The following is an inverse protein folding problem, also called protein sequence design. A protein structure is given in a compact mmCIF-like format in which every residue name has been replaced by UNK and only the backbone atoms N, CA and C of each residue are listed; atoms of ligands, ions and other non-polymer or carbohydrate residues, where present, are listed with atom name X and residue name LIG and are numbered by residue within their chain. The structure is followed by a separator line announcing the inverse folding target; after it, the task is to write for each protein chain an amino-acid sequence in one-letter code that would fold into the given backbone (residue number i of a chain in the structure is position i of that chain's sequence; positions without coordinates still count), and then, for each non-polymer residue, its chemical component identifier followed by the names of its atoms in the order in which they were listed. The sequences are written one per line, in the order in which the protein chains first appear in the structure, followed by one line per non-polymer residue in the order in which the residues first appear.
data_IF_770505997451
#
_entry.id   IF_770505997451
#
_cell.length_a   1.000
_cell.length_b   1.000
_cell.length_c   1.000
_cell.angle_alpha   90.00
_cell.angle_beta   90.00
_cell.angle_gamma   90.00
#
_symmetry.space_group_name_H-M   'P 1'
#
loop_
_entity.id
_entity.type
_entity.pdbx_description
1 polymer ?
#
# COMPACT_ATOMS: atom_id res chain seq x y z
N UNK A 1 -16.02 3.20 12.94
CA UNK A 1 -14.94 2.63 12.14
C UNK A 1 -15.03 1.34 12.24
N UNK A 2 -15.00 0.41 13.04
CA UNK A 2 -14.60 -1.10 12.87
C UNK A 2 -15.82 -1.58 12.64
N UNK A 3 -16.94 -1.26 13.07
CA UNK A 3 -18.39 -1.34 12.53
C UNK A 3 -18.96 -1.50 11.21
N UNK A 4 -18.15 0.15 11.03
CA UNK A 4 -18.47 0.29 9.80
C UNK A 4 -17.93 -0.31 8.73
N UNK A 5 -16.37 -1.22 8.74
CA UNK A 5 -15.37 -1.51 7.74
C UNK A 5 -15.71 -2.93 7.68
N UNK A 6 -16.75 -3.83 9.04
CA UNK A 6 -16.81 -4.48 8.80
C UNK A 6 -18.02 -5.23 8.18
N UNK A 7 -18.82 -4.07 7.10
CA UNK A 7 -20.36 -3.88 6.47
C UNK A 7 -19.75 -3.45 5.28
N UNK A 8 -18.72 -1.98 5.32
CA UNK A 8 -18.98 -1.66 3.71
C UNK A 8 -18.12 -1.94 2.62
N UNK A 9 -17.75 -3.89 3.05
CA UNK A 9 -17.70 -4.27 1.76
C UNK A 9 -18.24 -5.03 0.85
N UNK A 10 -19.72 -5.50 2.09
CA UNK A 10 -20.49 -6.52 1.00
C UNK A 10 -20.65 -5.85 -0.07
N UNK A 11 -21.40 -4.30 -0.31
CA UNK A 11 -21.98 -4.07 -1.62
C UNK A 11 -20.81 -4.16 -2.77
N UNK A 12 -19.58 -4.00 -1.93
CA UNK A 12 -18.28 -4.35 -3.33
C UNK A 12 -18.33 -6.15 -3.47
N UNK A 13 -18.34 -6.67 -2.78
CA UNK A 13 -18.35 -7.69 -3.16
C UNK A 13 -19.61 -8.35 -4.16
N UNK A 14 -20.83 -7.69 -3.76
CA UNK A 14 -22.06 -8.22 -4.51
C UNK A 14 -21.77 -7.37 -5.74
N UNK A 15 -21.14 -5.97 -6.48
CA UNK A 15 -20.63 -5.40 -7.04
C UNK A 15 -19.91 -6.14 -8.25
N UNK A 16 -18.64 -7.12 -7.66
CA UNK A 16 -17.76 -7.46 -8.36
C UNK A 16 -18.56 -9.37 -8.95
N UNK A 17 -19.13 -9.81 -8.39
CA UNK A 17 -20.16 -11.00 -8.48
C UNK A 17 -20.93 -10.81 -9.50
N UNK A 18 -21.21 -9.52 -9.43
CA UNK A 18 -22.50 -9.11 -10.60
C UNK A 18 -21.36 -8.86 -11.79
N UNK A 19 -20.43 -8.07 -12.31
CA UNK A 19 -19.49 -7.83 -12.95
C UNK A 19 -18.56 -9.42 -13.83
N UNK A 20 -18.18 -10.38 -12.82
CA UNK A 20 -18.25 -11.45 -13.53
C UNK A 20 -19.05 -12.03 -14.00
N UNK A 21 -20.46 -12.11 -13.46
CA UNK A 21 -21.38 -12.87 -13.77
C UNK A 21 -21.83 -12.12 -15.32
N UNK A 22 -21.98 -10.59 -15.99
CA UNK A 22 -21.82 -10.11 -16.77
C UNK A 22 -21.04 -10.64 -18.23
N UNK A 23 -19.73 -10.31 -17.56
CA UNK A 23 -18.21 -10.21 -18.29
C UNK A 23 -17.94 -11.71 -18.35
N UNK A 24 -18.19 -12.82 -17.96
CA UNK A 24 -17.51 -14.14 -18.33
C UNK A 24 -17.73 -14.60 -19.90
N UNK A 25 -18.74 -14.01 -20.24
CA UNK A 25 -18.40 -13.84 -21.96
C UNK A 25 -17.80 -13.56 -22.82
N UNK A 26 -17.25 -12.07 -22.39
CA UNK A 26 -16.51 -11.89 -22.97
C UNK A 26 -14.21 -11.62 -22.14
N UNK A 27 -14.75 -12.74 -21.42
CA UNK A 27 -12.99 -12.90 -20.58
C UNK A 27 -12.32 -13.81 -21.96
N UNK A 28 -10.82 -13.36 -22.29
CA UNK A 28 -10.28 -14.01 -23.00
C UNK A 28 -8.85 -14.21 -22.15
N UNK A 29 -8.16 -15.44 -22.78
CA UNK A 29 -6.65 -15.83 -22.50
C UNK A 29 -6.25 -14.69 -23.24
N UNK A 30 -5.62 -13.58 -22.53
CA UNK A 30 -4.69 -12.36 -23.38
C UNK A 30 -3.17 -13.32 -23.55
N UNK A 31 -2.92 -13.62 -24.56
CA UNK A 31 -1.02 -13.89 -24.40
C UNK A 31 -0.69 -12.70 -24.00
N UNK A 32 0.49 -12.98 -23.29
CA UNK A 32 1.45 -11.57 -22.56
C UNK A 32 2.05 -10.91 -23.60
N UNK A 33 1.56 -9.48 -23.43
CA UNK A 33 3.00 -8.72 -24.44
C UNK A 33 4.05 -9.14 -24.74
N UNK A 34 4.60 -9.80 -26.05
CA UNK A 34 5.50 -9.77 -26.31
C UNK A 34 6.38 -8.99 -26.55
N UNK A 35 8.07 -8.78 -26.66
CA UNK A 35 8.35 -9.88 -25.54
C UNK A 35 8.24 -9.81 -23.99
N UNK A 36 8.32 -11.33 -23.32
CA UNK A 36 8.29 -11.11 -21.94
C UNK A 36 9.75 -11.07 -22.01
N UNK A 37 10.15 -10.19 -21.42
CA UNK A 37 11.49 -10.28 -20.32
C UNK A 37 11.48 -10.07 -18.94
N UNK A 38 12.55 -10.93 -18.48
CA UNK A 38 12.40 -11.09 -16.77
C UNK A 38 12.37 -9.35 -16.25
N UNK A 39 12.95 -8.55 -17.19
CA UNK A 39 12.40 -7.05 -16.63
C UNK A 39 11.09 -6.64 -16.39
N UNK A 40 10.50 -6.96 -17.25
CA UNK A 40 8.85 -6.62 -17.41
C UNK A 40 8.25 -7.76 -15.84
N UNK A 41 8.38 -8.95 -15.77
CA UNK A 41 8.02 -9.79 -14.75
C UNK A 41 8.46 -9.12 -13.35
N UNK A 42 10.01 -8.70 -13.39
CA UNK A 42 9.94 -8.22 -11.87
C UNK A 42 9.58 -7.16 -12.21
N UNK A 43 9.06 -5.84 -12.89
CA UNK A 43 8.73 -4.78 -12.56
C UNK A 43 7.10 -4.98 -12.41
N UNK A 44 6.31 -6.10 -12.95
CA UNK A 44 5.03 -6.45 -12.48
C UNK A 44 5.08 -6.76 -11.44
N UNK A 45 5.68 -8.12 -10.73
CA UNK A 45 6.07 -8.37 -9.18
C UNK A 45 5.72 -7.17 -7.97
N UNK A 46 6.81 -6.32 -8.75
CA UNK A 46 7.48 -5.63 -7.69
C UNK A 46 6.34 -4.16 -7.71
N UNK A 47 5.50 -3.73 -8.51
CA UNK A 47 4.50 -3.21 -8.72
C UNK A 47 3.28 -3.67 -8.15
N UNK A 48 2.93 -4.69 -8.53
CA UNK A 48 2.07 -5.94 -7.30
C UNK A 48 2.33 -6.17 -5.70
N UNK A 49 3.12 -5.60 -6.02
CA UNK A 49 3.71 -5.89 -4.33
C UNK A 49 3.84 -4.64 -3.85
N UNK A 50 4.47 -3.21 -4.24
CA UNK A 50 3.94 -2.02 -3.93
C UNK A 50 3.02 -1.73 -3.32
N UNK A 51 1.84 -2.32 -4.12
CA UNK A 51 0.49 -1.88 -3.36
C UNK A 51 -0.12 -2.75 -2.25
N UNK A 52 0.86 -3.89 -1.54
CA UNK A 52 0.62 -3.62 -0.52
C UNK A 52 1.77 -3.89 0.67
N UNK A 53 2.45 -3.63 -0.20
CA UNK A 53 3.66 -3.22 1.58
C UNK A 53 3.76 -2.05 1.89
N UNK A 54 2.83 -1.07 1.19
CA UNK A 54 2.46 0.27 1.71
C UNK A 54 2.02 0.43 3.13
N UNK A 55 0.75 -1.08 2.92
CA UNK A 55 0.75 -1.08 4.35
C UNK A 55 1.03 -1.77 5.45
N UNK A 56 2.61 -2.10 5.78
CA UNK A 56 3.14 -2.22 6.52
C UNK A 56 3.38 -1.51 7.53
N UNK A 57 3.43 -0.04 7.52
CA UNK A 57 3.95 1.08 7.91
C UNK A 57 2.53 1.70 9.22
N UNK A 58 1.25 1.33 8.56
CA UNK A 58 -0.04 1.50 8.85
C UNK A 58 -0.37 0.78 9.60
N UNK A 59 -0.51 -0.70 9.55
CA UNK A 59 -1.04 -1.98 9.96
C UNK A 59 -1.07 -2.25 11.81
N UNK A 60 0.33 -1.72 12.01
CA UNK A 60 0.39 -2.12 13.59
C UNK A 60 -0.21 -1.16 14.15
N UNK A 61 -0.70 0.34 13.39
CA UNK A 61 -1.82 1.14 14.31
C UNK A 61 -2.89 0.63 14.77
N UNK A 62 -3.29 -0.34 14.08
CA UNK A 62 -4.90 -1.22 14.14
C UNK A 62 -4.40 -2.39 15.42
N UNK A 63 -3.10 -2.22 16.15
CA UNK A 63 -3.00 -3.56 16.96
C UNK A 63 -3.54 -3.12 18.06
N UNK A 64 -3.19 -2.07 18.35
CA UNK A 64 -3.40 -1.37 19.95
C UNK A 64 -4.71 -1.69 20.76
N UNK A 65 -5.57 -2.24 19.74
CA UNK A 65 -6.85 -2.65 20.13
C UNK A 65 -7.08 -4.20 20.59
N UNK A 66 -5.95 -4.95 20.35
CA UNK A 66 -5.75 -6.47 20.87
C UNK A 66 -5.34 -6.48 22.05
N UNK A 67 -5.94 -7.68 22.69
CA UNK A 67 -5.85 -8.02 24.23
C UNK A 67 -4.30 -8.73 24.41
N UNK A 68 -3.72 -7.97 25.27
CA UNK A 68 -2.21 -8.83 25.67
C UNK A 68 -2.17 -9.92 25.61
N UNK A 69 -3.01 -10.94 26.01
CA UNK A 69 -3.48 -12.28 25.79
C UNK A 69 -3.30 -12.98 24.87
N UNK A 70 -3.68 -12.33 23.72
CA UNK A 70 -3.72 -12.67 21.96
C UNK A 70 -2.71 -13.40 21.82
N UNK A 71 -2.88 -14.39 20.78
CA UNK A 71 -1.86 -14.52 20.75
C UNK A 71 -1.19 -14.63 19.09
N UNK A 72 0.00 -13.89 18.78
CA UNK A 72 0.84 -12.65 17.98
C UNK A 72 0.57 -13.61 16.58
N UNK A 73 0.77 -15.40 17.02
CA UNK A 73 0.45 -16.11 15.62
C UNK A 73 -0.66 -16.11 14.84
N UNK A 74 -1.85 -16.35 16.07
CA UNK A 74 -3.12 -16.14 15.66
C UNK A 74 -3.62 -14.60 14.70
N UNK A 75 -2.67 -13.31 15.04
CA UNK A 75 -3.17 -12.31 14.90
C UNK A 75 -2.29 -12.45 13.34
N UNK A 76 -1.02 -12.68 12.99
CA UNK A 76 -0.65 -12.60 12.06
C UNK A 76 -1.36 -13.87 11.08
N UNK A 77 -1.50 -14.82 11.10
CA UNK A 77 -2.43 -16.19 10.43
C UNK A 77 -3.65 -15.02 9.53
N UNK A 78 -4.28 -14.58 10.65
CA UNK A 78 -5.37 -13.92 10.35
C UNK A 78 -5.21 -12.60 9.67
N UNK A 79 -4.88 -11.66 9.79
CA UNK A 79 -4.03 -10.74 9.22
C UNK A 79 -3.67 -11.32 7.61
N UNK A 80 -2.61 -12.05 7.68
CA UNK A 80 -2.36 -12.26 6.27
C UNK A 80 -3.21 -13.26 5.30
N UNK A 81 -4.27 -14.13 6.14
CA UNK A 81 -4.61 -14.91 4.93
C UNK A 81 -6.01 -13.54 4.74
N UNK A 82 -6.65 -12.86 5.41
CA UNK A 82 -7.45 -11.81 4.75
C UNK A 82 -6.93 -10.84 3.93
N UNK A 83 -5.57 -10.35 4.44
CA UNK A 83 -5.12 -9.07 3.29
C UNK A 83 -4.76 -10.40 2.03
N UNK A 84 -4.06 -11.36 2.07
CA UNK A 84 -3.70 -12.40 0.93
C UNK A 84 -5.16 -12.46 0.45
N UNK A 85 -5.94 -13.48 0.77
CA UNK A 85 -7.15 -13.19 -0.36
C UNK A 85 -8.07 -12.35 -0.84
N UNK A 86 -8.12 -11.30 -0.06
CA UNK A 86 -8.54 -9.83 -0.22
C UNK A 86 -8.15 -9.45 -1.57
N UNK A 87 -6.51 -9.26 -1.50
CA UNK A 87 -5.29 -8.59 -2.25
C UNK A 87 -5.80 -9.54 -3.49
N UNK A 88 -5.60 -10.80 -3.46
CA UNK A 88 -5.01 -11.76 -4.81
C UNK A 88 -6.50 -11.83 -5.56
N UNK A 89 -7.82 -11.48 -4.86
CA UNK A 89 -9.17 -11.67 -5.53
C UNK A 89 -9.12 -10.49 -6.49
N UNK A 90 -9.07 -9.02 -5.55
CA UNK A 90 -9.22 -7.97 -6.20
C UNK A 90 -7.79 -7.72 -7.48
N UNK A 91 -6.83 -8.15 -7.31
CA UNK A 91 -5.84 -7.92 -8.53
C UNK A 91 -6.24 -9.01 -9.56
N UNK A 92 -7.01 -9.88 -9.55
CA UNK A 92 -7.67 -10.87 -10.63
C UNK A 92 -8.71 -10.17 -11.18
N UNK A 93 -9.30 -9.91 -10.96
CA UNK A 93 -10.77 -9.25 -11.12
C UNK A 93 -9.98 -8.03 -11.66
N UNK A 94 -9.34 -7.03 -11.82
CA UNK A 94 -8.71 -6.38 -12.53
C UNK A 94 -8.00 -6.31 -13.63
N UNK A 95 -7.22 -7.61 -13.81
CA UNK A 95 -6.28 -8.10 -14.75
C UNK A 95 -7.62 -9.11 -15.58
N UNK A 96 -8.51 -9.71 -15.11
CA UNK A 96 -9.16 -9.97 -16.32
C UNK A 96 -9.91 -9.04 -16.93
N UNK A 97 -9.89 -8.22 -16.83
CA UNK A 97 -11.51 -6.91 -16.94
C UNK A 97 -10.45 -6.35 -17.86
N UNK A 98 -9.56 -5.73 -17.31
CA UNK A 98 -8.40 -5.12 -18.36
C UNK A 98 -7.48 -5.79 -19.41
N UNK A 99 -7.66 -6.98 -19.34
CA UNK A 99 -7.07 -8.40 -20.42
C UNK A 99 -7.82 -7.95 -21.59
N UNK A 100 -9.31 -8.12 -21.06
CA UNK A 100 -10.48 -8.43 -22.16
C UNK A 100 -11.01 -6.69 -22.63
N UNK A 101 -10.51 -5.85 -22.06
CA UNK A 101 -11.09 -4.64 -22.38
C UNK A 101 -11.18 -4.40 -24.21
N UNK A 102 -9.88 -4.72 -24.75
CA UNK A 102 -9.57 -4.29 -26.18
C UNK A 102 -10.85 -4.63 -27.00
N UNK A 103 -11.35 -6.34 -26.27
CA UNK A 103 -12.06 -7.42 -27.45
C UNK A 103 -13.56 -6.45 -27.06
N UNK A 104 -13.87 -5.72 -26.30
CA UNK A 104 -15.19 -5.34 -26.16
C UNK A 104 -15.04 -3.47 -26.55
N UNK A 105 -15.61 -3.11 -27.87
CA UNK A 105 -15.73 -2.08 -27.60
C UNK A 105 -15.87 -0.46 -26.90
N UNK A 106 -16.97 -1.18 -26.35
CA UNK A 106 -17.29 -0.05 -24.86
C UNK A 106 -17.04 -0.42 -23.81
N UNK A 107 -16.34 -1.26 -23.34
CA UNK A 107 -15.15 -1.53 -22.30
C UNK A 107 -14.00 -0.70 -22.47
N UNK A 108 -13.49 -0.60 -23.97
CA UNK A 108 -12.26 -0.25 -24.08
C UNK A 108 -12.36 1.30 -24.43
N UNK A 109 -13.65 1.91 -24.52
CA UNK A 109 -13.84 3.34 -24.65
C UNK A 109 -14.06 3.31 -23.11
N UNK A 110 -14.48 3.03 -22.43
CA UNK A 110 -14.81 3.22 -20.63
C UNK A 110 -13.44 3.15 -20.13
N UNK A 111 -12.70 2.20 -20.84
CA UNK A 111 -11.42 2.38 -19.89
C UNK A 111 -10.15 3.60 -19.93
N UNK A 112 -10.47 3.77 -20.77
CA UNK A 112 -9.84 4.79 -21.47
C UNK A 112 -8.58 4.58 -21.39
N UNK A 113 -7.81 3.93 -22.06
CA UNK A 113 -6.28 3.35 -21.68
C UNK A 113 -5.67 3.53 -20.26
N UNK A 114 -6.52 3.11 -19.33
CA UNK A 114 -6.44 2.93 -18.18
C UNK A 114 -6.63 4.14 -17.23
N UNK A 115 -7.02 5.32 -18.23
CA UNK A 115 -7.62 6.78 -17.16
C UNK A 115 -8.71 6.80 -16.28
N UNK A 116 -9.55 5.72 -16.89
CA UNK A 116 -10.44 6.24 -16.50
C UNK A 116 -11.74 4.62 -15.51
N UNK A 117 -11.16 3.86 -13.96
CA UNK A 117 -11.59 2.80 -13.54
C UNK A 117 -13.04 3.11 -13.43
N UNK A 118 -13.41 3.87 -13.32
CA UNK A 118 -15.39 4.12 -13.08
C UNK A 118 -16.19 3.74 -14.32
N UNK A 119 -14.71 4.48 -15.34
CA UNK A 119 -15.55 4.32 -16.69
C UNK A 119 -16.00 2.91 -17.24
N UNK A 120 -14.75 1.68 -17.12
CA UNK A 120 -14.93 0.67 -17.71
C UNK A 120 -15.93 -0.36 -16.41
N UNK A 121 -16.04 0.16 -15.31
CA UNK A 121 -16.94 -0.38 -14.30
C UNK A 121 -18.25 -0.09 -14.37
N UNK A 122 -18.52 0.97 -15.08
CA UNK A 122 -19.86 1.34 -15.81
C UNK A 122 -20.14 1.16 -17.24
N UNK A 123 -18.78 0.89 -18.28
CA UNK A 123 -19.79 0.14 -19.29
C UNK A 123 -19.87 -1.54 -19.11
N UNK A 124 -19.20 -2.42 -17.86
CA UNK A 124 -19.39 -3.43 -17.66
C UNK A 124 -20.35 -3.84 -16.79
N UNK A 125 -21.52 -2.78 -16.43
CA UNK A 125 -22.64 -3.11 -16.17
C UNK A 125 -23.37 -2.22 -16.56
N UNK A 126 -23.36 -1.60 -17.80
CA UNK A 126 -24.16 -1.13 -18.83
C UNK A 126 -25.40 -2.09 -19.23
N UNK A 127 -25.53 -3.08 -18.81
CA UNK A 127 -26.30 -3.89 -19.60
C UNK A 127 -27.63 -4.21 -18.22
N UNK A 128 -27.45 -3.60 -17.52
CA UNK A 128 -28.15 -3.80 -16.62
C UNK A 128 -29.23 -2.65 -16.41
N UNK A 129 -28.76 -1.61 -16.97
CA UNK A 129 -29.15 0.19 -17.11
C UNK A 129 -29.18 0.39 -15.99
N UNK A 130 -30.48 1.22 -14.96
CA UNK A 130 -29.88 1.38 -13.96
C UNK A 130 -29.60 1.46 -12.49
N UNK A 131 -29.80 -0.12 -12.76
CA UNK A 131 -29.30 -0.72 -11.63
C UNK A 131 -27.74 -0.93 -11.73
N UNK A 132 -27.11 -1.07 -13.10
CA UNK A 132 -25.66 -1.05 -13.09
C UNK A 132 -25.26 0.41 -12.74
N UNK A 133 -25.68 1.41 -12.74
CA UNK A 133 -25.42 2.81 -12.51
C UNK A 133 -25.22 2.88 -10.98
N UNK A 134 -26.46 1.97 -10.33
CA UNK A 134 -26.51 2.03 -8.93
C UNK A 134 -25.60 1.65 -8.49
N UNK A 135 -25.16 0.07 -8.70
CA UNK A 135 -24.17 -0.59 -8.28
C UNK A 135 -22.69 0.35 -8.33
N UNK A 136 -22.58 0.90 -9.81
CA UNK A 136 -21.66 1.90 -9.99
C UNK A 136 -21.16 2.84 -8.95
N UNK A 137 -21.69 3.63 -8.59
CA UNK A 137 -22.41 4.56 -7.36
C UNK A 137 -22.13 4.32 -6.29
N UNK A 138 -22.49 2.51 -5.58
CA UNK A 138 -22.18 2.58 -4.56
C UNK A 138 -20.58 1.94 -4.44
N UNK A 139 -20.03 1.75 -5.49
CA UNK A 139 -18.18 1.03 -6.02
C UNK A 139 -18.20 2.73 -5.56
N UNK A 140 -18.45 3.44 -5.87
CA UNK A 140 -17.60 4.98 -6.03
C UNK A 140 -17.47 5.18 -4.50
N UNK A 141 -18.75 5.28 -3.82
CA UNK A 141 -19.35 5.55 -2.21
C UNK A 141 -18.54 4.55 -1.22
N UNK A 142 -17.88 3.50 -1.76
CA UNK A 142 -16.84 2.68 -1.38
C UNK A 142 -14.94 3.45 -1.00
N UNK A 143 -15.32 3.98 -1.33
CA UNK A 143 -13.52 5.03 -1.62
C UNK A 143 -13.38 5.65 -0.24
N UNK A 144 -14.11 6.20 0.15
CA UNK A 144 -13.87 6.51 1.95
C UNK A 144 -13.59 5.47 2.84
N UNK A 145 -13.92 4.43 2.57
CA UNK A 145 -13.48 2.74 3.46
C UNK A 145 -11.80 3.11 3.50
N UNK A 146 -10.88 2.84 2.63
CA UNK A 146 -9.61 2.65 2.67
C UNK A 146 -9.33 4.20 3.31
N UNK A 147 -9.98 5.29 2.73
CA UNK A 147 -9.23 6.96 3.19
C UNK A 147 -9.42 7.10 4.56
N UNK A 148 -10.65 6.79 5.34
CA UNK A 148 -10.79 7.21 7.05
C UNK A 148 -9.82 6.70 7.94
N UNK A 149 -9.18 5.08 7.67
CA UNK A 149 -8.56 4.55 8.23
C UNK A 149 -7.06 5.70 8.25
N UNK A 150 -6.74 5.57 6.69
CA UNK A 150 -5.14 6.44 6.52
C UNK A 150 -5.20 7.77 6.89
N UNK A 151 -6.33 8.50 7.06
CA UNK A 151 -6.44 9.87 7.81
C UNK A 151 -6.15 9.73 9.45
N UNK A 152 -6.91 8.79 9.47
CA UNK A 152 -7.14 8.78 11.10
C UNK A 152 -5.62 8.03 11.57
N UNK A 153 -4.83 6.89 10.49
CA UNK A 153 -3.46 7.13 11.16
C UNK A 153 -2.33 8.27 10.59
N UNK A 154 -2.67 9.06 9.46
CA UNK A 154 -1.64 10.69 9.45
C UNK A 154 -2.17 11.11 10.82
N UNK A 155 -3.56 11.42 11.64
CA UNK A 155 -3.60 12.04 12.55
C UNK A 155 -2.69 11.94 13.53
N UNK A 156 -2.86 10.38 14.10
CA UNK A 156 -2.15 9.15 15.40
C UNK A 156 -0.35 9.67 14.88
N UNK A 157 -0.27 9.72 13.56
CA UNK A 157 1.58 9.53 13.32
C UNK A 157 1.79 11.07 14.35
N UNK A 158 1.30 12.15 13.48
CA UNK A 158 1.99 13.86 14.05
C UNK A 158 1.82 13.62 14.98
N UNK A 159 0.75 13.23 16.43
CA UNK A 159 0.58 12.91 17.48
C UNK A 159 2.00 12.68 17.95
N UNK A 160 2.61 11.32 17.58
CA UNK A 160 3.77 11.05 18.02
C UNK A 160 5.63 11.16 17.89
N UNK A 161 5.45 12.57 16.68
CA UNK A 161 6.37 12.86 16.41
C UNK A 161 7.02 14.03 17.99
N UNK A 162 5.97 14.77 18.57
CA UNK A 162 6.47 15.28 19.94
C UNK A 162 4.74 15.93 20.81
N UNK A 163 5.03 16.09 21.87
CA UNK A 163 4.34 16.64 22.86
C UNK A 163 3.57 17.27 22.37
N UNK A 164 4.28 18.62 21.66
CA UNK A 164 3.94 19.75 21.22
C UNK A 164 2.13 19.32 20.70
N UNK A 165 2.88 18.56 19.53
CA UNK A 165 1.68 17.83 18.60
C UNK A 165 0.75 16.80 19.13
N UNK A 166 0.65 16.55 19.96
CA UNK A 166 -0.46 15.69 20.79
C UNK A 166 -1.06 17.07 21.45
N UNK A 167 -0.90 17.97 21.59
CA UNK A 167 -2.19 18.82 21.86
C UNK A 167 -3.16 19.19 21.53
N UNK A 168 -2.82 19.17 19.69
CA UNK A 168 -3.67 19.38 19.16
C UNK A 168 -4.77 18.36 18.92
N UNK A 169 -6.08 19.02 18.76
CA UNK A 169 -7.14 17.86 18.84
C UNK A 169 -6.78 17.11 17.57
N UNK A 170 -6.61 15.79 17.62
CA UNK A 170 -7.00 14.98 16.03
C UNK A 170 -7.93 15.39 14.62
N UNK A 171 -9.07 15.62 15.24
CA UNK A 171 -9.86 16.31 13.78
C UNK A 171 -9.24 17.23 13.13
N UNK A 172 -8.53 17.90 13.88
CA UNK A 172 -7.42 19.18 13.03
C UNK A 172 -6.70 18.49 11.70
N UNK A 173 -5.93 17.76 12.36
CA UNK A 173 -4.47 16.89 11.76
C UNK A 173 -5.87 16.25 10.45
N UNK A 174 -7.07 15.65 10.50
CA UNK A 174 -7.83 14.83 9.46
C UNK A 174 -8.29 15.76 8.55
N UNK A 175 -8.83 17.01 8.95
CA UNK A 175 -8.96 18.31 8.08
C UNK A 175 -8.12 18.75 7.39
N UNK A 176 -6.77 19.15 7.91
CA UNK A 176 -5.34 19.11 6.95
C UNK A 176 -5.50 18.19 6.17
N UNK A 177 -5.58 16.91 6.20
CA UNK A 177 -5.36 15.66 5.61
C UNK A 177 -6.19 15.97 4.29
N UNK A 178 -7.66 16.38 4.41
CA UNK A 178 -8.43 16.02 3.46
C UNK A 178 -8.01 17.57 2.24
N UNK A 179 -7.61 18.56 3.04
CA UNK A 179 -7.85 20.14 2.39
C UNK A 179 -6.74 19.49 1.19
N UNK A 180 -5.19 18.44 1.83
CA UNK A 180 -4.28 18.49 1.17
C UNK A 180 -4.55 17.29 -0.01
N UNK A 181 -5.83 16.38 0.26
CA UNK A 181 -5.72 14.94 -0.25
C UNK A 181 -6.81 15.33 -1.53
N UNK A 182 -7.40 16.25 -1.11
CA UNK A 182 -8.75 16.39 -1.85
C UNK A 182 -7.95 17.43 -3.34
N UNK A 183 -7.70 18.65 -3.52
CA UNK A 183 -6.71 19.35 -4.10
C UNK A 183 -5.70 18.33 -5.26
N UNK A 184 -4.88 17.09 -4.28
CA UNK A 184 -3.94 16.40 -5.54
C UNK A 184 -4.89 15.48 -5.92
N UNK A 185 -5.88 14.81 -5.84
CA UNK A 185 -6.75 13.90 -6.24
C UNK A 185 -7.65 14.52 -7.16
N UNK A 186 -7.89 15.49 -7.23
CA UNK A 186 -8.47 16.51 -8.23
C UNK A 186 -7.60 16.77 -9.35
N UNK A 187 -6.15 17.16 -9.14
CA UNK A 187 -5.45 17.06 -10.09
C UNK A 187 -5.02 15.81 -10.86
N UNK A 188 -4.30 14.55 -9.56
CA UNK A 188 -4.32 13.56 -10.05
C UNK A 188 -5.15 12.67 -11.33
N UNK A 189 -6.91 13.08 -11.21
CA UNK A 189 -7.77 12.71 -11.73
C UNK A 189 -7.71 12.74 -13.16
N UNK A 190 -6.95 13.83 -13.10
CA UNK A 190 -6.45 14.15 -14.77
C UNK A 190 -5.53 13.79 -16.10
N UNK A 191 -4.92 12.80 -14.93
CA UNK A 191 -3.89 11.50 -15.76
C UNK A 191 -3.85 10.78 -14.64
N UNK A 192 -5.07 10.50 -14.52
CA UNK A 192 -5.24 9.08 -13.50
C UNK A 192 -4.05 7.88 -13.08
N UNK A 193 -3.94 7.32 -14.52
CA UNK A 193 -3.24 6.26 -15.01
C UNK A 193 -1.53 6.34 -14.66
N UNK A 194 -1.07 7.72 -15.01
CA UNK A 194 0.08 8.10 -14.81
C UNK A 194 0.34 8.20 -13.10
N UNK A 195 -0.68 8.97 -12.66
CA UNK A 195 -0.38 9.59 -11.48
C UNK A 195 -0.54 8.05 -10.59
N UNK A 196 -1.37 7.25 -10.93
CA UNK A 196 -1.17 5.99 -9.90
C UNK A 196 0.00 5.34 -9.69
N UNK A 197 0.33 4.96 -11.06
CA UNK A 197 1.87 4.39 -11.09
C UNK A 197 2.97 4.89 -10.23
N UNK A 198 3.29 5.83 -10.91
CA UNK A 198 4.48 7.15 -9.91
C UNK A 198 4.28 7.07 -8.50
N UNK A 199 2.94 7.67 -8.07
CA UNK A 199 2.71 7.16 -6.55
C UNK A 199 2.68 6.19 -5.84
N UNK A 200 2.21 4.67 -6.55
CA UNK A 200 2.65 3.43 -5.82
C UNK A 200 4.05 3.29 -6.49
N UNK A 201 4.82 3.61 -7.07
CA UNK A 201 6.08 3.27 -7.32
C UNK A 201 6.88 4.01 -6.53
N UNK A 202 7.00 5.10 -6.12
CA UNK A 202 7.03 5.95 -4.80
C UNK A 202 6.95 5.10 -3.43
N UNK A 203 5.77 4.49 -3.07
CA UNK A 203 5.13 4.35 -1.75
C UNK A 203 6.13 3.06 -1.97
N UNK A 204 5.97 1.93 -2.55
CA UNK A 204 6.96 0.91 -2.70
C UNK A 204 8.37 0.91 -2.44
N UNK A 205 9.58 2.05 -3.11
CA UNK A 205 10.15 2.22 -3.02
C UNK A 205 11.04 2.34 -1.48
N UNK A 206 10.07 3.36 -0.64
CA UNK A 206 10.69 3.31 0.59
C UNK A 206 10.15 2.61 2.01
N UNK A 207 8.56 2.05 1.32
CA UNK A 207 8.28 1.02 2.32
C UNK A 207 8.83 -0.25 2.32
N UNK A 208 9.36 -0.78 1.01
CA UNK A 208 10.39 -1.91 1.19
C UNK A 208 11.86 -1.33 2.06
N UNK A 209 12.54 -0.45 1.98
CA UNK A 209 13.65 -0.13 2.82
C UNK A 209 13.34 -0.01 4.09
N UNK A 210 12.39 0.21 4.59
CA UNK A 210 11.37 0.62 6.04
C UNK A 210 11.44 -0.88 6.37
N UNK A 211 10.52 -1.97 5.89
CA UNK A 211 10.09 -3.01 6.16
C UNK A 211 11.28 -3.97 6.38
N UNK A 212 12.47 -3.74 5.26
CA UNK A 212 14.17 -4.40 5.57
C UNK A 212 14.04 -4.11 6.72
N UNK A 213 13.93 -3.08 7.54
CA UNK A 213 15.22 -2.26 8.09
C UNK A 213 14.54 -2.96 9.86
N UNK A 214 13.24 -2.52 9.78
CA UNK A 214 12.66 -3.26 10.64
C UNK A 214 12.28 -4.99 11.01
N UNK A 215 12.49 -5.59 10.22
CA UNK A 215 12.65 -7.07 10.10
C UNK A 215 13.53 -7.45 10.63
N UNK A 216 14.80 -6.61 9.99
CA UNK A 216 16.15 -7.27 10.60
C UNK A 216 16.39 -6.54 12.05
N UNK A 217 15.99 -5.69 12.44
CA UNK A 217 15.66 -5.45 13.45
C UNK A 217 15.09 -6.20 14.76
N UNK A 218 14.20 -6.67 14.28
CA UNK A 218 13.25 -7.46 14.69
C UNK A 218 13.80 -9.25 15.18
N UNK A 219 14.17 -9.58 13.71
CA UNK A 219 14.91 -11.23 13.83
C UNK A 219 16.33 -11.50 13.82
N UNK A 220 16.92 -10.26 13.60
CA UNK A 220 18.30 -10.48 14.33
C UNK A 220 18.74 -10.02 14.69
N UNK A 221 18.58 -8.79 15.56
CA UNK A 221 19.53 -8.44 16.52
C UNK A 221 18.18 -8.54 17.96
N UNK A 222 16.99 -8.04 17.79
CA UNK A 222 15.94 -8.33 18.86
C UNK A 222 15.77 -9.80 18.69
N UNK A 223 16.39 -10.82 17.66
CA UNK A 223 15.98 -12.80 18.04
C UNK A 223 14.85 -12.93 17.94
N UNK A 224 13.85 -12.40 17.40
CA UNK A 224 12.67 -12.93 17.71
C UNK A 224 11.92 -12.15 19.04
N UNK A 225 12.18 -11.40 19.31
CA UNK A 225 11.63 -11.08 21.09
C UNK A 225 10.70 -10.26 20.97
N UNK A 226 9.49 -10.23 21.24
CA UNK A 226 8.41 -9.91 21.09
C UNK A 226 8.39 -8.96 22.90
N UNK A 227 9.41 -8.92 23.81
CA UNK A 227 8.72 -8.13 25.34
C UNK A 227 9.33 -6.76 24.81
N UNK A 228 8.25 -6.11 24.19
CA UNK A 228 8.32 -4.63 23.87
C UNK A 228 7.76 -3.76 25.26
N UNK A 229 8.86 -3.27 26.00
CA UNK A 229 8.75 -2.60 27.32
C UNK A 229 7.66 -1.17 27.16
N UNK A 230 6.43 -1.81 26.61
CA UNK A 230 5.65 -0.51 26.31
C UNK A 230 6.03 0.83 27.08
N UNK A 231 6.31 0.84 28.17
CA UNK A 231 6.46 1.78 29.22
C UNK A 231 7.97 3.51 28.72
N UNK A 232 8.61 2.49 27.90
CA UNK A 232 9.65 3.32 27.73
C UNK A 232 9.41 4.19 26.08
N UNK A 233 8.40 4.03 25.63
CA UNK A 233 7.71 4.67 24.26
C UNK A 233 8.34 6.02 24.34
N UNK A 234 8.31 6.62 25.37
CA UNK A 234 7.87 8.34 25.21
C UNK A 234 9.48 8.87 25.99
N UNK A 235 9.99 8.19 26.38
CA UNK A 235 11.10 7.96 26.70
C UNK A 235 12.56 8.17 26.62
N UNK A 236 13.34 9.38 25.81
CA UNK A 236 13.98 9.14 24.52
C UNK A 236 15.45 8.47 25.03
N UNK A 237 15.51 8.61 27.04
CA UNK A 237 16.61 8.22 27.37
C UNK A 237 16.99 6.57 27.33
N UNK A 238 15.60 5.76 26.91
CA UNK A 238 15.69 4.16 27.41
C UNK A 238 15.35 3.88 25.60
N UNK A 239 14.91 4.55 24.56
CA UNK A 239 15.20 4.25 23.59
C UNK A 239 16.96 4.07 22.84
N UNK A 240 16.82 3.66 21.87
CA UNK A 240 18.27 3.59 20.58
C UNK A 240 18.09 4.77 19.95
N UNK A 241 19.26 5.41 20.00
CA UNK A 241 18.85 6.67 19.00
C UNK A 241 18.75 7.26 17.72
N UNK A 242 18.33 5.60 17.23
CA UNK A 242 17.39 5.70 15.49
C UNK A 242 18.44 6.07 14.80
N UNK A 243 19.59 6.53 14.64
CA UNK A 243 20.29 7.43 13.60
C UNK A 243 20.84 6.44 13.16
N UNK A 244 21.10 4.86 13.53
CA UNK A 244 21.27 4.01 12.45
C UNK A 244 20.71 3.75 11.21
N UNK A 245 18.87 3.90 12.16
CA UNK A 245 17.89 3.02 10.84
C UNK A 245 17.89 4.55 9.80
N UNK A 246 18.04 5.60 10.69
CA UNK A 246 17.79 6.73 9.47
C UNK A 246 19.24 6.68 8.62
N UNK A 247 20.21 6.35 8.93
CA UNK A 247 21.58 6.58 7.93
C UNK A 247 21.08 5.27 7.11
N UNK A 248 20.70 3.80 7.44
CA UNK A 248 20.73 2.68 6.30
C UNK A 248 19.56 3.38 5.56
N UNK A 249 18.66 3.81 5.93
CA UNK A 249 17.07 4.78 4.88
C UNK A 249 17.99 4.92 3.72
N UNK A 250 18.77 6.42 4.50
CA UNK A 250 19.12 7.19 3.56
C UNK A 250 19.94 7.07 2.55
N UNK A 251 21.01 5.81 2.66
CA UNK A 251 22.01 5.25 2.32
C UNK A 251 21.12 4.12 1.43
N UNK A 252 20.16 3.55 1.34
CA UNK A 252 19.22 2.81 0.21
C UNK A 252 18.74 3.73 -0.80
N UNK A 253 18.00 5.06 -0.26
CA UNK A 253 17.56 5.72 -1.32
C UNK A 253 18.88 6.54 -2.62
N UNK A 254 20.33 6.74 -1.90
CA UNK A 254 21.52 6.81 -2.32
C UNK A 254 21.50 5.69 -3.16
N UNK A 255 21.22 4.58 -3.76
CA UNK A 255 21.04 3.85 -4.91
C UNK A 255 19.91 3.31 -5.27
N UNK A 256 18.87 3.62 -4.26
CA UNK A 256 17.43 3.36 -5.19
C UNK A 256 16.84 4.22 -6.44
N UNK A 257 17.42 6.08 -6.11
CA UNK A 257 17.24 6.56 -6.91
C UNK A 257 17.76 6.88 -8.09
N UNK A 258 19.30 6.53 -8.39
CA UNK A 258 19.93 5.92 -9.77
C UNK A 258 19.60 4.82 -9.85
N UNK A 259 19.10 3.99 -9.33
CA UNK A 259 18.46 2.38 -9.92
C UNK A 259 17.02 2.32 -10.63
N UNK A 260 15.93 3.69 -10.21
CA UNK A 260 14.64 3.33 -10.76
C UNK A 260 14.50 3.87 -12.10
N UNK A 261 13.77 2.96 -12.73
CA UNK A 261 12.89 2.88 -13.82
C UNK A 261 11.66 2.86 -13.80
N UNK A 262 11.05 4.86 -13.86
CA UNK A 262 9.96 4.96 -13.64
C UNK A 262 9.55 5.63 -15.36
N UNK A 263 8.56 6.21 -15.64
CA UNK A 263 8.01 6.84 -16.33
C UNK A 263 8.58 8.46 -16.07
N UNK A 264 8.85 8.90 -15.40
CA UNK A 264 9.22 10.02 -15.21
C UNK A 264 10.88 10.24 -14.88
N UNK A 265 11.46 8.97 -14.48
CA UNK A 265 12.83 9.14 -14.37
C UNK A 265 13.31 7.68 -14.16
N UNK A 266 14.35 7.89 -14.96
CA UNK A 266 15.03 6.56 -15.66
C UNK A 266 16.65 6.91 -14.95
N UNK A 267 17.31 5.97 -13.76
CA UNK A 267 18.74 6.44 -13.31
C UNK A 267 19.42 5.40 -14.22
N UNK A 268 20.57 5.29 -14.03
CA UNK A 268 21.79 4.93 -14.69
C UNK A 268 21.76 3.53 -14.05
N UNK A 269 22.11 2.77 -13.10
CA UNK A 269 21.79 1.85 -12.58
C UNK A 269 21.61 0.72 -12.86
N UNK A 270 19.70 0.60 -13.26
CA UNK A 270 18.70 -0.49 -13.59
C UNK A 270 18.77 -1.73 -13.11
N UNK A 271 19.48 -1.74 -11.80
CA UNK A 271 19.52 -2.73 -10.90
C UNK A 271 18.56 -2.81 -9.51
N UNK A 272 17.57 -3.41 -9.24
CA UNK A 272 16.98 -3.21 -7.99
C UNK A 272 17.30 -3.80 -6.67
N UNK A 273 18.40 -3.09 -6.50
CA UNK A 273 19.43 -3.51 -5.26
C UNK A 273 18.82 -2.77 -4.06
N UNK A 274 18.27 -1.73 -3.68
CA UNK A 274 18.12 -0.75 -2.89
C UNK A 274 17.21 -1.51 -1.43
N UNK A 275 16.74 -2.51 -1.71
CA UNK A 275 16.67 -3.02 -0.34
C UNK A 275 17.38 -3.64 0.29
N UNK A 276 18.65 -4.58 -0.30
CA UNK A 276 19.91 -5.41 -0.62
C UNK A 276 20.80 -4.12 0.57
N UNK A 277 20.73 -3.16 -0.36
CA UNK A 277 21.42 -1.84 0.51
C UNK A 277 20.80 -1.53 1.94
N UNK A 278 19.87 -1.43 1.97
CA UNK A 278 19.43 -1.13 3.53
C UNK A 278 19.51 -2.45 4.42
N UNK A 279 19.19 -3.46 3.89
CA UNK A 279 20.13 -4.50 4.86
C UNK A 279 21.32 -4.39 4.53
N UNK A 280 22.52 -4.56 4.32
CA UNK A 280 23.63 -4.91 4.49
C UNK A 280 24.06 -3.43 5.55
N UNK A 281 23.98 -2.13 4.86
CA UNK A 281 24.09 -0.90 5.74
C UNK A 281 23.55 -1.18 6.81
N UNK A 282 22.50 -1.43 7.20
CA UNK A 282 21.16 -1.60 8.56
C UNK A 282 22.29 -2.16 9.54
N UNK A 283 22.74 -3.77 8.71
CA UNK A 283 23.46 -4.75 9.65
C UNK A 283 24.45 -4.14 9.96
N UNK A 284 25.07 -3.55 9.11
CA UNK A 284 26.72 -3.34 9.92
C UNK A 284 26.92 -2.13 10.96
N UNK A 285 25.71 -1.14 10.17
CA UNK A 285 25.99 0.08 11.41
C UNK A 285 25.25 -0.56 12.94
N UNK A 286 24.54 -1.51 13.25
CA UNK A 286 23.63 -1.44 14.01
C UNK A 286 24.39 -2.74 14.57
N UNK A 287 24.91 -3.41 13.93
CA UNK A 287 26.22 -4.29 15.08
C UNK A 287 27.05 -3.24 15.33
N UNK A 288 27.58 -2.17 15.17
CA UNK A 288 28.44 -1.30 15.07
C UNK A 288 28.01 -0.52 16.92
N UNK A 289 27.12 -0.13 16.41
CA UNK A 289 26.17 0.62 17.55
C UNK A 289 25.60 -0.57 18.74
N UNK A 290 25.35 -1.74 18.39
CA UNK A 290 25.24 -2.69 19.54
C UNK A 290 26.59 -2.78 20.11
N UNK A 291 27.67 -2.88 19.41
CA UNK A 291 28.78 -3.16 20.33
C UNK A 291 29.10 -1.70 21.22
N UNK A 292 28.71 -0.75 20.61
CA UNK A 292 29.75 0.35 21.73
C UNK A 292 28.45 0.39 22.66
N UNK A 293 27.32 0.42 22.38
CA UNK A 293 26.39 1.18 23.58
C UNK A 293 25.67 0.10 24.26
N UNK A 294 25.85 -1.07 24.06
CA UNK A 294 25.48 -2.42 24.55
C UNK A 294 23.56 -2.37 24.41
N UNK A 295 23.17 -2.26 23.27
CA UNK A 295 22.31 -1.81 23.27
C UNK A 295 21.31 -1.87 22.23
#
# INVERSE_FOLDING_TARGET
MHWYESAVWNPNVITFIVMLGIGCKHFVNAPPSAPVTASNDITFATTAASSVISWCTMTPDAGVYHSKNASSLRIFLYTYIGLFKASITVHFLGVIFAASAPNVPTWEAGFDNGNNIGGIINAILSPLSGFGKFLTALLALSIPSPCAPTMYIFGSSFMTIGSFFAKVPRYVYVIISEAILIPVAIVGATQFYATFVDVLSLIGYWSSAFAVIVLVEHFVFRKNDFSYKMEDWNQPRRLPVGLVAFLAFFCAFGIIIPSMSQVWYTGPIGIPVGCAVALVVYLVLRSIENSWTGR
#
